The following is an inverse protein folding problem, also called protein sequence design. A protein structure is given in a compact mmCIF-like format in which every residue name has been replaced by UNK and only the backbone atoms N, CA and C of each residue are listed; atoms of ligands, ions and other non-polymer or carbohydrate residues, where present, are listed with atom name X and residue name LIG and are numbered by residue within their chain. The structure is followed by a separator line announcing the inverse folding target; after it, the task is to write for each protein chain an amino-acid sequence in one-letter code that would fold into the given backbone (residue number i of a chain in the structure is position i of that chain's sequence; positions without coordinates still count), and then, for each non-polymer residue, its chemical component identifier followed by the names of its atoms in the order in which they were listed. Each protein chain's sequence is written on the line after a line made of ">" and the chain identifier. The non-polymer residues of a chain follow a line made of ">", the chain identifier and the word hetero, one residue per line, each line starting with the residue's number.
data_IF_469925395867
#
_entry.id   IF_469925395867
#
_cell.length_a   1.000
_cell.length_b   1.000
_cell.length_c   1.000
_cell.angle_alpha   90.00
_cell.angle_beta   90.00
_cell.angle_gamma   90.00
#
_symmetry.space_group_name_H-M   'P 1'
#
loop_
_entity.id
_entity.type
_entity.pdbx_description
1 polymer ?
#
# COMPACT_ATOMS: atom_id res chain seq x y z
N UNK A 1 1.45 -19.79 -13.40
CA UNK A 1 0.74 -19.12 -13.26
C UNK A 1 1.71 -18.38 -11.39
N UNK A 2 2.98 -17.85 -12.17
CA UNK A 2 4.17 -17.66 -11.05
C UNK A 2 3.61 -16.10 -10.64
N UNK A 3 2.90 -15.17 -11.59
CA UNK A 3 3.39 -14.02 -11.41
C UNK A 3 1.88 -13.05 -10.55
N UNK A 4 1.12 -13.87 -10.08
CA UNK A 4 -0.14 -13.00 -9.03
C UNK A 4 0.24 -12.54 -7.70
N UNK A 5 1.30 -13.62 -7.26
CA UNK A 5 2.18 -12.93 -5.91
C UNK A 5 3.41 -12.49 -6.18
N UNK A 6 3.09 -11.60 -7.25
CA UNK A 6 4.34 -10.89 -7.30
C UNK A 6 4.07 -9.01 -6.56
N UNK A 7 4.78 -9.15 -5.86
CA UNK A 7 5.00 -7.86 -4.68
C UNK A 7 5.69 -6.85 -5.51
N UNK A 8 5.00 -5.73 -5.57
CA UNK A 8 5.66 -4.32 -6.14
C UNK A 8 6.48 -4.20 -5.48
N UNK A 9 6.51 -4.74 -4.01
CA UNK A 9 8.34 -3.75 -3.82
C UNK A 9 8.60 -5.56 -2.57
N UNK A 10 9.45 -5.61 -1.76
CA UNK A 10 9.91 -6.60 -1.14
C UNK A 10 8.90 -6.10 0.45
N UNK A 11 8.30 -6.83 0.63
CA UNK A 11 7.00 -6.79 2.15
C UNK A 11 8.01 -6.59 3.13
N UNK A 12 9.21 -7.51 3.08
CA UNK A 12 9.77 -7.48 4.10
C UNK A 12 10.82 -6.07 4.87
N UNK A 13 10.27 -5.11 3.95
CA UNK A 13 11.45 -3.53 4.02
C UNK A 13 9.74 -3.13 5.07
N UNK A 14 8.72 -3.64 5.42
CA UNK A 14 7.85 -3.11 6.29
C UNK A 14 7.92 -3.71 7.59
N UNK A 15 8.58 -4.80 7.60
CA UNK A 15 9.21 -5.30 9.10
C UNK A 15 10.50 -4.70 9.55
N UNK A 16 11.12 -4.11 8.75
CA UNK A 16 12.44 -2.92 9.46
C UNK A 16 12.43 -2.00 9.83
N UNK A 17 11.09 -1.25 9.43
CA UNK A 17 10.77 0.14 9.91
C UNK A 17 11.04 0.08 11.62
N UNK A 18 11.50 0.94 11.73
CA UNK A 18 11.74 1.23 13.49
C UNK A 18 10.26 2.48 13.90
N UNK A 19 9.26 1.60 14.24
CA UNK A 19 8.08 2.33 15.01
C UNK A 19 8.15 2.70 16.44
N UNK A 20 8.92 2.57 16.94
CA UNK A 20 9.34 3.20 18.33
C UNK A 20 9.67 5.00 17.96
N UNK A 21 10.31 4.89 16.95
CA UNK A 21 10.37 6.56 16.37
C UNK A 21 9.18 7.31 15.93
N UNK A 22 7.98 6.33 15.88
CA UNK A 22 6.93 7.17 15.26
C UNK A 22 6.76 7.87 16.26
N UNK A 23 5.98 8.81 16.09
CA UNK A 23 4.93 10.25 16.91
C UNK A 23 4.31 9.66 17.79
N UNK A 24 3.55 8.51 16.72
CA UNK A 24 1.71 8.31 17.36
C UNK A 24 1.66 6.71 17.55
N UNK A 25 1.31 7.36 18.68
CA UNK A 25 0.56 5.98 19.55
C UNK A 25 -0.33 5.64 18.97
N UNK A 26 -0.46 4.22 18.82
CA UNK A 26 -0.99 2.65 18.35
C UNK A 26 -2.00 2.13 19.97
N UNK A 27 -2.55 2.60 20.12
CA UNK A 27 -3.12 2.19 21.37
C UNK A 27 -3.63 0.38 21.07
N UNK A 28 -3.78 -0.52 22.08
CA UNK A 28 -4.47 -1.86 21.78
C UNK A 28 -3.33 -2.82 21.06
N UNK A 29 -2.03 -2.59 20.65
CA UNK A 29 -0.69 -3.27 19.84
C UNK A 29 -0.65 -3.07 18.54
N UNK A 30 -1.31 -2.43 17.96
CA UNK A 30 -1.08 -2.83 16.78
C UNK A 30 -0.16 -1.95 16.27
N UNK A 31 0.12 -3.04 15.21
CA UNK A 31 1.62 -2.47 14.47
C UNK A 31 1.53 -3.10 13.01
N UNK A 32 3.14 -2.77 12.19
CA UNK A 32 2.81 -3.30 10.71
C UNK A 32 2.47 -4.93 11.02
N UNK A 33 3.11 -5.57 11.85
CA UNK A 33 3.11 -7.35 11.78
C UNK A 33 1.62 -7.34 12.76
N UNK A 34 1.30 -7.00 13.11
CA UNK A 34 -0.48 -6.82 13.92
C UNK A 34 -0.95 -5.90 13.60
N UNK A 35 -1.97 -5.71 12.54
CA UNK A 35 -2.53 -4.43 11.85
C UNK A 35 -3.98 -4.51 12.53
N UNK A 36 -4.55 -5.92 13.02
CA UNK A 36 -5.63 -5.95 13.41
C UNK A 36 -5.83 -7.56 13.19
N UNK A 37 -6.87 -8.10 14.02
CA UNK A 37 -7.65 -9.49 13.98
C UNK A 37 -7.67 -9.57 12.01
N UNK A 38 -7.15 -10.92 11.94
CA UNK A 38 -7.30 -11.21 9.85
C UNK A 38 -6.92 -10.32 8.85
N UNK A 39 -6.02 -9.51 9.99
CA UNK A 39 -5.72 -7.93 9.15
C UNK A 39 -4.40 -8.80 8.22
N UNK A 40 -3.73 -7.76 6.91
CA UNK A 40 -2.21 -8.28 6.46
C UNK A 40 -2.00 -6.94 6.24
N UNK A 41 -0.76 -6.00 6.47
CA UNK A 41 -0.25 -5.01 5.92
C UNK A 41 0.86 -5.70 5.12
N UNK A 42 0.87 -5.45 3.59
CA UNK A 42 2.07 -5.75 2.79
C UNK A 42 2.05 -5.04 1.53
N UNK A 43 2.67 -5.35 0.87
CA UNK A 43 2.89 -4.60 -1.20
C UNK A 43 2.29 -4.78 -1.62
N UNK A 44 1.49 -3.96 -2.54
CA UNK A 44 0.22 -4.41 -3.55
C UNK A 44 0.84 -5.36 -4.42
N UNK A 45 -0.16 -6.65 -5.16
CA UNK A 45 0.17 -7.77 -5.93
C UNK A 45 -0.36 -7.33 -6.73
N UNK A 46 -0.20 -8.10 -8.04
CA UNK A 46 -0.76 -8.18 -9.15
C UNK A 46 -2.15 -8.62 -8.53
N UNK A 47 -2.60 -10.05 -8.30
CA UNK A 47 -3.53 -10.39 -7.50
C UNK A 47 -4.34 -9.28 -6.78
N UNK A 48 -4.38 -8.40 -6.56
CA UNK A 48 -4.84 -7.28 -5.51
C UNK A 48 -6.29 -6.59 -6.49
N UNK A 49 -5.77 -6.48 -7.88
CA UNK A 49 -7.30 -6.06 -8.52
C UNK A 49 -8.63 -7.27 -8.66
N UNK A 50 -8.33 -8.30 -8.40
CA UNK A 50 -9.66 -9.37 -8.30
C UNK A 50 -9.29 -9.49 -6.88
N UNK A 51 -9.48 -8.96 -5.39
CA UNK A 51 -9.37 -8.50 -4.02
C UNK A 51 -9.72 -7.08 -4.19
N UNK A 52 -10.27 -6.64 -5.01
CA UNK A 52 -11.25 -5.17 -4.95
C UNK A 52 -10.62 -4.01 -4.26
N UNK A 53 -9.26 -3.12 -5.05
CA UNK A 53 -8.04 -2.54 -4.90
C UNK A 53 -8.53 -1.08 -5.90
N UNK A 54 -9.41 -1.46 -7.17
CA UNK A 54 -10.13 -0.45 -7.49
C UNK A 54 -11.41 0.28 -7.05
N UNK A 55 -12.06 -0.93 -6.70
CA UNK A 55 -13.00 -0.47 -5.73
C UNK A 55 -12.59 -0.01 -4.71
N UNK A 56 -11.87 -0.31 -3.59
CA UNK A 56 -11.67 0.75 -2.82
C UNK A 56 -10.60 2.25 -3.23
N UNK A 57 -10.16 2.38 -3.99
CA UNK A 57 -9.65 3.83 -4.80
C UNK A 57 -10.67 4.68 -4.91
N UNK A 58 -11.65 3.29 -5.74
CA UNK A 58 -12.58 4.72 -6.26
C UNK A 58 -13.27 5.69 -5.04
N UNK A 59 -13.17 4.82 -3.75
CA UNK A 59 -13.83 5.66 -2.52
C UNK A 59 -12.81 7.05 -2.71
N UNK A 60 -12.23 7.39 -2.86
CA UNK A 60 -10.84 8.54 -2.57
C UNK A 60 -11.31 9.22 -4.26
N UNK A 61 -11.14 8.80 -4.90
CA UNK A 61 -11.38 9.81 -6.73
C UNK A 61 -11.94 8.20 -7.43
N UNK A 62 -12.03 9.03 -9.08
CA UNK A 62 -12.34 8.16 -10.04
C UNK A 62 -11.51 7.22 -10.66
N UNK A 63 -11.56 6.01 -10.91
CA UNK A 63 -10.81 5.62 -11.31
C UNK A 63 -11.61 4.25 -12.25
N UNK A 64 -12.51 4.72 -12.92
CA UNK A 64 -13.70 4.42 -14.01
C UNK A 64 -12.77 3.69 -15.12
N UNK A 65 -13.33 2.62 -15.94
CA UNK A 65 -12.33 2.19 -16.86
C UNK A 65 -11.43 1.20 -16.69
N UNK A 66 -10.77 1.58 -15.76
CA UNK A 66 -9.21 0.41 -15.46
C UNK A 66 -9.92 -0.85 -15.52
N UNK A 67 -8.99 -1.38 -16.98
CA UNK A 67 -8.96 -3.23 -16.77
C UNK A 67 -7.42 -4.14 -16.04
N UNK A 68 -8.25 -5.09 -16.11
CA UNK A 68 -6.66 -5.95 -15.21
C UNK A 68 -5.65 -5.92 -16.47
N UNK A 69 -5.69 -5.34 -17.69
CA UNK A 69 -4.58 -5.05 -18.51
C UNK A 69 -3.85 -3.94 -18.06
N UNK A 70 -4.71 -2.91 -18.34
CA UNK A 70 -4.21 -1.31 -18.04
C UNK A 70 -3.26 -1.49 -16.79
N UNK A 71 -3.71 -2.23 -15.35
CA UNK A 71 -3.59 -2.12 -14.00
C UNK A 71 -1.96 -3.26 -14.43
N UNK A 72 -1.91 -4.21 -14.99
CA UNK A 72 -0.49 -4.84 -15.04
C UNK A 72 0.77 -4.24 -15.83
N UNK A 73 -0.35 -3.84 -16.69
CA UNK A 73 0.75 -2.77 -17.21
C UNK A 73 1.46 -1.45 -16.58
N UNK A 74 0.63 -0.69 -15.90
CA UNK A 74 1.07 0.20 -14.26
C UNK A 74 1.98 -0.12 -13.11
N UNK A 75 1.79 -1.85 -13.38
CA UNK A 75 2.08 -2.49 -12.19
C UNK A 75 3.80 -2.50 -12.27
N UNK A 76 4.02 -3.53 -13.61
CA UNK A 76 5.23 -3.55 -14.13
C UNK A 76 5.81 -2.77 -14.37
N UNK A 77 5.48 -1.14 -14.97
CA UNK A 77 6.18 0.16 -14.98
C UNK A 77 6.71 0.98 -13.74
N UNK A 78 5.73 0.79 -12.88
CA UNK A 78 6.15 1.31 -11.31
C UNK A 78 7.18 0.43 -10.53
N UNK A 79 7.29 -1.08 -11.08
CA UNK A 79 7.95 -2.26 -10.51
C UNK A 79 9.31 -1.44 -10.74
N UNK A 80 9.29 -1.70 -12.31
CA UNK A 80 10.88 -1.63 -12.63
C UNK A 80 11.23 0.26 -12.40
N UNK A 81 10.82 1.26 -11.70
CA UNK A 81 11.47 2.01 -11.34
C UNK A 81 12.02 1.30 -9.88
N UNK A 82 13.21 1.27 -9.82
CA UNK A 82 13.76 1.13 -8.69
C UNK A 82 13.73 2.21 -7.67
N UNK A 83 13.34 1.55 -6.64
CA UNK A 83 13.53 2.65 -5.31
C UNK A 83 12.57 3.39 -5.18
N UNK A 84 11.35 3.75 -6.39
CA UNK A 84 10.78 4.66 -6.18
C UNK A 84 9.24 4.46 -6.05
N UNK A 85 8.63 3.73 -5.95
CA UNK A 85 7.10 3.21 -6.23
C UNK A 85 6.72 2.26 -4.51
N UNK A 86 6.22 2.50 -3.59
CA UNK A 86 5.78 1.79 -2.26
C UNK A 86 4.20 1.93 -2.40
N UNK A 87 3.49 1.45 -3.18
CA UNK A 87 2.18 0.94 -2.39
C UNK A 87 1.52 -0.59 -2.10
N UNK A 88 1.51 0.70 -0.73
CA UNK A 88 1.19 -0.54 0.62
C UNK A 88 -0.49 -0.56 0.72
N UNK A 89 -0.60 -1.63 0.68
CA UNK A 89 -2.14 -2.40 1.20
C UNK A 89 -2.12 -3.14 2.59
N UNK A 90 -3.46 -2.90 3.08
CA UNK A 90 -4.34 -3.97 4.33
C UNK A 90 -5.34 -4.38 3.69
N UNK A 91 -4.63 -6.00 3.76
CA UNK A 91 -5.91 -7.06 3.49
C UNK A 91 -6.45 -7.40 4.05
N UNK A 92 -8.19 -7.50 4.73
CA UNK A 92 -8.48 -8.58 5.69
C UNK A 92 -8.81 -9.84 4.73
N UNK A 93 -7.84 -10.85 5.18
CA UNK A 93 -8.26 -12.24 5.11
C UNK A 93 -9.05 -13.28 5.13
N UNK A 94 -9.78 -12.25 6.10
CA UNK A 94 -11.64 -13.13 6.38
C UNK A 94 -12.37 -12.97 5.14
N UNK A 95 -12.16 -12.14 4.66
CA UNK A 95 -13.08 -12.02 3.08
C UNK A 95 -12.64 -11.50 1.96
N UNK A 96 -10.95 -11.92 2.06
CA UNK A 96 -10.13 -11.82 0.67
C UNK A 96 -10.42 -10.57 0.50
N UNK A 97 -10.25 -9.52 0.94
CA UNK A 97 -10.46 -7.75 0.69
C UNK A 97 -9.46 -7.07 0.82
N UNK A 98 -8.64 -6.04 -0.51
CA UNK A 98 -8.43 -4.94 0.19
C UNK A 98 -9.16 -3.68 0.62
N UNK A 99 -8.63 -3.39 1.65
CA UNK A 99 -9.39 -2.49 2.76
C UNK A 99 -9.00 -1.00 3.04
N UNK A 100 -7.46 -1.53 2.84
CA UNK A 100 -6.61 0.23 2.74
C UNK A 100 -5.30 0.35 2.15
N UNK A 101 -5.06 1.37 1.20
CA UNK A 101 -4.22 1.29 0.38
C UNK A 101 -3.71 3.05 0.73
N UNK A 102 -2.60 3.02 0.76
CA UNK A 102 -1.39 3.94 0.45
C UNK A 102 -0.33 4.28 -0.12
N UNK A 103 0.25 5.24 -0.73
CA UNK A 103 1.49 4.77 -2.04
C UNK A 103 2.42 6.03 -1.32
N UNK A 104 3.66 5.42 -0.92
CA UNK A 104 4.83 6.12 -0.84
C UNK A 104 5.91 6.65 -2.22
N UNK A 105 5.87 7.29 -2.51
CA UNK A 105 6.33 7.99 -3.48
C UNK A 105 8.22 8.55 -3.63
N UNK A 106 8.81 8.00 -3.82
CA UNK A 106 10.49 8.40 -3.87
C UNK A 106 11.45 9.43 -5.19
N UNK A 107 11.13 10.59 -4.89
CA UNK A 107 11.41 11.32 -5.83
C UNK A 107 13.11 11.75 -5.24
N UNK A 108 13.96 11.68 -6.88
CA UNK A 108 15.38 12.04 -6.96
C UNK A 108 15.46 13.19 -7.12
N UNK A 109 16.77 14.37 -6.66
CA UNK A 109 16.67 15.53 -6.66
C UNK A 109 17.99 16.31 -6.88
N UNK A 110 18.39 17.04 -8.29
CA UNK A 110 19.85 17.25 -8.12
C UNK A 110 20.20 18.40 -6.49
N UNK A 111 18.87 19.12 -6.29
CA UNK A 111 19.24 20.34 -5.05
C UNK A 111 19.81 19.35 -3.99
N UNK A 112 20.04 20.02 -2.66
CA UNK A 112 20.14 19.97 -1.79
C UNK A 112 21.19 18.45 -1.47
N UNK A 113 22.20 18.39 -1.74
CA UNK A 113 23.20 17.53 -2.18
C UNK A 113 22.70 16.27 -2.82
N UNK A 114 21.97 16.27 -4.03
CA UNK A 114 21.79 15.13 -4.31
C UNK A 114 20.56 14.49 -3.90
N UNK A 115 19.24 15.51 -3.16
CA UNK A 115 18.48 14.78 -2.02
C UNK A 115 17.52 13.58 -2.66
N UNK A 116 16.91 13.03 -1.79
CA UNK A 116 15.74 12.11 -1.91
C UNK A 116 14.54 13.15 -1.18
N UNK A 117 13.16 13.00 -2.10
CA UNK A 117 11.88 13.61 -1.50
C UNK A 117 10.94 12.35 -1.42
N UNK A 118 10.29 12.18 -0.42
CA UNK A 118 9.19 11.02 -0.50
C UNK A 118 7.30 11.76 -0.08
N UNK A 119 6.42 10.93 -1.14
CA UNK A 119 5.47 11.78 -1.53
C UNK A 119 4.43 10.73 -1.00
N UNK A 120 3.50 11.00 -0.09
CA UNK A 120 2.49 10.53 0.37
C UNK A 120 1.19 10.80 -0.76
N UNK A 121 0.79 9.35 -0.92
CA UNK A 121 -0.34 9.97 -2.48
C UNK A 121 -1.62 8.57 -2.07
N UNK A 122 -2.73 8.30 -2.49
CA UNK A 122 -3.31 7.67 -2.78
C UNK A 122 -3.76 7.12 -1.36
N UNK A 123 -3.66 8.01 -0.15
CA UNK A 123 -4.28 7.19 1.23
C UNK A 123 -5.99 6.81 1.14
N UNK A 124 -6.17 5.74 1.08
CA UNK A 124 -7.67 5.57 1.46
C UNK A 124 -8.09 4.73 2.72
N UNK A 125 -9.24 4.47 3.40
CA UNK A 125 -9.48 3.25 3.83
C UNK A 125 -10.78 2.93 3.59
N UNK A 126 -11.19 1.75 3.10
CA UNK A 126 -12.57 1.41 3.16
C UNK A 126 -13.43 1.54 4.37
N UNK A 127 -14.38 2.61 4.13
CA UNK A 127 -15.52 3.08 4.69
C UNK A 127 -16.22 2.39 6.32
N UNK A 128 -16.47 1.00 6.08
CA UNK A 128 -16.43 -0.05 6.75
C UNK A 128 -15.09 0.06 8.12
N UNK A 129 -14.22 0.54 7.40
CA UNK A 129 -12.70 -0.43 8.47
C UNK A 129 -12.23 1.35 8.50
N UNK A 130 -13.07 2.47 8.25
CA UNK A 130 -12.54 3.61 9.17
C UNK A 130 -12.55 3.15 10.53
N UNK A 131 -12.01 4.50 11.57
CA UNK A 131 -12.11 4.10 12.91
C UNK A 131 -11.34 3.44 13.20
N UNK A 132 -11.00 1.95 12.89
CA UNK A 132 -9.71 1.08 13.22
C UNK A 132 -8.24 1.12 13.14
N UNK A 133 -7.68 2.80 13.52
CA UNK A 133 -6.35 2.97 12.69
C UNK A 133 -5.80 2.59 11.69
N UNK A 134 -5.88 2.06 11.35
CA UNK A 134 -5.81 2.46 9.37
C UNK A 134 -4.86 3.08 8.53
N UNK A 135 -5.98 3.94 8.40
CA UNK A 135 -5.20 5.55 7.93
C UNK A 135 -3.82 5.99 9.35
N UNK A 136 -3.81 5.54 10.31
CA UNK A 136 -2.72 6.04 11.22
C UNK A 136 -1.41 5.10 10.79
N UNK A 137 -1.50 4.21 10.68
CA UNK A 137 -0.62 3.09 10.47
C UNK A 137 -0.07 2.98 9.09
#
# INVERSE_FOLDING_TARGET
>A
NGDEELELFDSKLLQEIDFAKSPVSFPNGISITNPGESLVMRSLKISDFDKGYFQLLSQLTDTSNTTKEIFLERFHAMKNCKDTYYATVVEDTSTNQIIAGATLEIEQKFIRQCAIRGRIEEVVVLEEYRGKQLGKL
#
